data_IF_178657174688
#
_entry.id   IF_178657174688
#
_cell.length_a   1.000
_cell.length_b   1.000
_cell.length_c   1.000
_cell.angle_alpha   90.00
_cell.angle_beta   90.00
_cell.angle_gamma   90.00
#
_symmetry.space_group_name_H-M   'P 1'
#
loop_
_entity.id
_entity.type
_entity.pdbx_description
1 polymer ?
#
# COMPACT_ATOMS: atom_id res chain seq x y z
N UNK A 1 19.21 17.93 3.69
CA UNK A 1 19.49 18.69 2.89
C UNK A 1 17.91 18.41 1.74
N UNK A 2 18.04 16.67 1.63
CA UNK A 2 17.01 16.56 0.41
C UNK A 2 14.98 16.48 1.08
N UNK A 3 15.15 16.30 2.33
CA UNK A 3 13.88 16.51 3.11
C UNK A 3 13.14 17.66 3.33
N UNK A 4 13.93 19.06 3.58
CA UNK A 4 12.92 19.91 3.55
C UNK A 4 12.70 20.14 2.18
N UNK A 5 13.68 19.84 0.73
CA UNK A 5 13.38 20.35 -0.25
C UNK A 5 11.58 19.33 -1.08
N UNK A 6 11.72 18.59 -0.32
CA UNK A 6 10.83 17.09 -0.54
C UNK A 6 9.35 18.08 0.59
N UNK A 7 9.66 18.69 1.22
CA UNK A 7 8.20 19.10 2.34
C UNK A 7 8.16 20.29 1.52
N UNK A 8 8.76 21.21 1.27
CA UNK A 8 8.08 22.43 0.49
C UNK A 8 7.15 22.41 -0.93
N UNK A 9 7.87 21.26 -2.15
CA UNK A 9 7.56 20.74 -3.36
C UNK A 9 6.08 20.12 -2.33
N UNK A 10 5.89 19.10 -1.45
CA UNK A 10 4.36 18.56 -0.97
C UNK A 10 3.72 19.67 -0.59
N UNK A 11 3.88 20.55 0.46
CA UNK A 11 3.49 21.63 0.87
C UNK A 11 2.60 22.72 -0.32
N UNK A 12 3.56 22.89 -1.61
CA UNK A 12 3.44 23.26 -2.33
C UNK A 12 2.30 22.83 -3.01
N UNK A 13 2.37 21.36 -3.34
CA UNK A 13 1.66 20.53 -4.48
C UNK A 13 0.16 20.90 -3.58
N UNK A 14 0.06 20.04 -2.23
CA UNK A 14 -1.12 20.39 -1.67
C UNK A 14 -2.09 21.43 -1.81
N UNK A 15 -1.55 22.77 -1.84
CA UNK A 15 -2.36 24.05 -2.35
C UNK A 15 -2.89 23.73 -3.28
N UNK A 16 -1.96 23.21 -4.26
CA UNK A 16 -2.57 23.42 -5.55
C UNK A 16 -3.71 21.91 -5.86
N UNK A 17 -3.57 20.83 -5.34
CA UNK A 17 -4.57 19.39 -5.08
C UNK A 17 -5.55 19.68 -4.40
N UNK A 18 -6.42 21.08 -3.15
CA UNK A 18 -6.72 21.72 -2.50
C UNK A 18 -7.75 22.69 -3.47
N UNK A 19 -7.60 23.34 -4.31
CA UNK A 19 -8.52 23.65 -5.13
C UNK A 19 -7.93 23.72 -7.13
N UNK A 20 -8.00 22.60 -7.92
CA UNK A 20 -7.57 21.61 -8.71
C UNK A 20 -7.95 22.68 -10.42
N UNK A 21 -7.03 23.06 -10.89
CA UNK A 21 -7.32 23.89 -11.83
C UNK A 21 -8.11 25.43 -11.67
N UNK A 22 -7.84 25.98 -10.62
CA UNK A 22 -7.94 27.46 -10.60
C UNK A 22 -6.05 28.26 -10.45
N UNK A 23 -6.22 29.04 -11.10
CA UNK A 23 -5.19 29.92 -11.25
C UNK A 23 -4.78 30.87 -9.50
N UNK A 24 -3.20 30.38 -9.35
CA UNK A 24 -3.09 31.44 -8.22
C UNK A 24 -1.83 32.04 -8.17
N UNK A 25 -1.63 33.22 -7.46
CA UNK A 25 -0.26 34.32 -7.57
C UNK A 25 0.46 33.61 -6.74
N UNK A 26 1.65 33.84 -6.69
CA UNK A 26 2.72 33.37 -5.66
C UNK A 26 2.46 33.72 -4.48
N UNK A 27 1.89 35.17 -4.39
CA UNK A 27 1.67 35.37 -2.39
C UNK A 27 0.27 34.51 -2.13
N UNK A 28 -1.08 34.05 -3.16
CA UNK A 28 -1.89 33.27 -2.76
C UNK A 28 -1.28 31.66 -2.22
N UNK A 29 -0.13 31.02 -2.88
CA UNK A 29 0.41 30.19 -3.05
C UNK A 29 1.23 30.02 -1.86
N UNK A 30 1.84 31.34 -1.39
CA UNK A 30 2.21 31.83 0.01
C UNK A 30 1.81 31.18 1.09
N UNK A 31 0.77 31.85 1.17
CA UNK A 31 -0.36 32.32 2.40
C UNK A 31 -0.94 30.52 2.72
N UNK A 32 -1.51 30.00 0.94
CA UNK A 32 -2.33 28.52 1.22
C UNK A 32 -1.43 27.62 1.52
N UNK A 33 0.12 27.47 1.76
CA UNK A 33 0.76 26.51 1.78
C UNK A 33 1.67 27.06 3.44
N UNK A 34 1.42 28.14 3.56
CA UNK A 34 2.36 28.59 4.42
C UNK A 34 4.25 28.79 4.22
N UNK A 35 4.26 28.85 3.04
CA UNK A 35 5.85 28.98 2.59
C UNK A 35 5.98 30.56 2.24
N UNK A 36 7.20 31.38 2.12
CA UNK A 36 7.38 32.15 2.28
C UNK A 36 7.31 32.47 0.53
N UNK A 37 6.77 33.68 -0.08
CA UNK A 37 7.21 34.25 -2.14
C UNK A 37 8.46 33.02 -2.95
N UNK A 38 10.14 33.48 -1.95
CA UNK A 38 10.81 32.72 -2.59
C UNK A 38 10.56 30.81 -2.52
N UNK A 39 10.69 30.74 -1.57
CA UNK A 39 10.03 28.93 -1.58
C UNK A 39 8.89 28.93 -2.45
N UNK A 40 8.05 29.58 -2.33
CA UNK A 40 7.30 29.41 -3.50
C UNK A 40 7.61 28.85 -5.00
N UNK A 41 8.62 30.43 -5.61
CA UNK A 41 9.48 30.03 -6.91
C UNK A 41 10.13 28.91 -6.56
N UNK A 42 11.16 28.55 -5.71
CA UNK A 42 12.16 27.38 -5.92
C UNK A 42 10.89 26.18 -6.39
N UNK A 43 10.19 25.71 -5.11
CA UNK A 43 9.08 24.89 -5.39
C UNK A 43 8.52 24.58 -6.49
N UNK A 44 8.19 25.79 -7.46
CA UNK A 44 7.84 25.96 -8.82
C UNK A 44 8.45 25.13 -9.71
N UNK A 45 9.59 25.95 -9.55
CA UNK A 45 10.59 25.69 -10.67
C UNK A 45 11.09 24.09 -10.35
N UNK A 46 11.02 23.46 -9.07
CA UNK A 46 11.62 21.98 -8.79
C UNK A 46 10.37 21.41 -9.31
N UNK A 47 9.28 21.58 -8.62
CA UNK A 47 7.88 20.49 -9.28
C UNK A 47 7.85 20.44 -10.97
N UNK A 48 8.01 21.22 -11.81
CA UNK A 48 8.45 21.45 -12.83
C UNK A 48 9.63 20.76 -13.75
N UNK A 49 10.86 20.94 -13.21
CA UNK A 49 11.76 19.96 -13.31
C UNK A 49 11.21 18.54 -13.69
N UNK A 50 10.54 18.08 -12.14
CA UNK A 50 10.37 16.67 -12.47
C UNK A 50 9.07 16.28 -13.13
N UNK A 51 8.90 17.16 -13.82
CA UNK A 51 7.77 16.62 -14.67
C UNK A 51 5.99 16.63 -14.53
N UNK A 52 5.91 17.59 -13.33
CA UNK A 52 4.84 17.86 -12.63
C UNK A 52 4.04 19.05 -13.82
N UNK A 53 2.91 19.25 -13.83
CA UNK A 53 2.31 19.80 -14.98
C UNK A 53 1.29 21.23 -14.43
N UNK A 54 2.17 21.91 -14.10
CA UNK A 54 2.34 22.87 -13.57
C UNK A 54 2.30 24.32 -14.89
N UNK A 55 1.11 24.45 -15.32
CA UNK A 55 0.91 25.76 -16.05
C UNK A 55 0.86 27.48 -15.75
N UNK A 56 2.20 28.16 -15.91
CA UNK A 56 1.55 29.60 -15.83
C UNK A 56 0.36 30.04 -16.79
N UNK A 57 -0.83 30.34 -15.57
CA UNK A 57 -2.06 30.70 -16.73
C UNK A 57 -1.56 32.60 -17.28
N UNK A 58 -0.81 33.39 -16.00
CA UNK A 58 -1.20 34.73 -16.56
C UNK A 58 0.45 34.72 -15.59
N UNK A 59 0.78 36.31 -15.72
CA UNK A 59 2.24 37.00 -15.13
C UNK A 59 1.78 36.15 -13.79
N UNK A 60 2.99 35.70 -13.00
CA UNK A 60 2.97 35.61 -11.89
C UNK A 60 1.65 34.49 -11.12
N UNK A 61 1.35 33.95 -12.04
CA UNK A 61 -0.36 32.54 -11.77
C UNK A 61 0.08 31.25 -12.02
N UNK A 62 -0.03 30.57 -11.12
CA UNK A 62 0.19 29.60 -11.47
C UNK A 62 -0.88 28.29 -11.58
N UNK A 63 -1.36 27.33 -12.29
CA UNK A 63 -2.25 26.22 -11.96
C UNK A 63 -1.65 24.99 -12.11
N UNK A 64 -2.04 23.68 -11.66
CA UNK A 64 -1.70 22.60 -11.88
C UNK A 64 -2.75 22.02 -13.21
N UNK A 65 -2.26 21.49 -14.34
CA UNK A 65 -3.26 21.38 -15.38
C UNK A 65 -3.55 20.03 -15.34
N UNK A 66 -4.62 19.59 -15.68
CA UNK A 66 -5.54 18.21 -15.69
C UNK A 66 -6.32 18.06 -16.77
N UNK A 67 -5.79 16.46 -16.95
CA UNK A 67 -6.10 15.62 -16.01
C UNK A 67 -4.25 15.59 -15.24
N UNK A 68 -4.32 14.98 -14.28
CA UNK A 68 -2.98 14.22 -14.18
C UNK A 68 -2.60 13.25 -14.15
N UNK A 69 -1.18 12.86 -14.96
CA UNK A 69 -0.13 12.25 -15.00
C UNK A 69 -0.44 10.59 -14.12
N UNK A 70 -0.34 9.41 -14.41
CA UNK A 70 0.10 8.74 -13.43
C UNK A 70 1.16 8.83 -13.03
N UNK A 71 1.77 9.75 -12.67
CA UNK A 71 3.75 9.88 -12.20
C UNK A 71 3.33 9.31 -10.86
N UNK A 72 4.26 8.19 -10.36
CA UNK A 72 4.37 7.93 -8.71
C UNK A 72 5.75 8.91 -8.42
N UNK A 73 4.81 9.88 -7.64
CA UNK A 73 6.54 10.75 -7.35
C UNK A 73 6.30 10.77 -4.80
N UNK A 74 7.42 11.21 -5.20
CA UNK A 74 7.36 11.34 -3.20
C UNK A 74 6.47 12.63 -3.17
N UNK A 75 6.29 13.81 -3.60
CA UNK A 75 6.02 14.94 -3.44
C UNK A 75 4.29 14.52 -3.48
N UNK A 76 3.93 14.06 -4.24
CA UNK A 76 2.65 14.04 -4.28
C UNK A 76 1.63 12.58 -3.90
N UNK A 77 2.45 12.29 -3.25
CA UNK A 77 2.46 10.96 -2.16
C UNK A 77 2.33 11.11 -0.89
N UNK A 78 3.40 12.11 -0.60
CA UNK A 78 3.55 13.07 0.62
C UNK A 78 2.27 14.09 1.00
N UNK A 79 1.99 15.06 -0.16
CA UNK A 79 0.77 15.93 -0.25
C UNK A 79 -0.68 15.03 0.11
N UNK A 80 -0.55 14.44 -0.43
CA UNK A 80 -2.59 13.42 -0.21
C UNK A 80 -2.24 12.58 1.25
N UNK A 81 -1.07 11.52 1.05
CA UNK A 81 -1.05 10.52 2.76
C UNK A 81 -1.05 11.17 4.18
N UNK A 82 -0.90 12.78 3.93
CA UNK A 82 -0.78 13.68 5.01
C UNK A 82 -2.50 14.63 4.88
N UNK A 83 -3.10 14.16 4.17
CA UNK A 83 -4.21 14.91 4.02
C UNK A 83 -5.28 14.54 5.22
N UNK A 84 -6.03 16.02 5.91
CA UNK A 84 -6.47 15.81 7.21
C UNK A 84 -5.88 15.02 8.81
N UNK A 85 -4.48 15.83 9.15
CA UNK A 85 -3.98 15.20 9.54
C UNK A 85 -3.42 14.06 10.34
N UNK A 86 -2.83 12.91 9.34
CA UNK A 86 -2.20 11.69 9.74
C UNK A 86 -1.32 11.53 11.08
N UNK A 87 -2.16 10.64 11.53
CA UNK A 87 -1.48 9.96 13.05
C UNK A 87 0.25 9.54 13.03
N UNK A 88 0.45 9.30 11.30
CA UNK A 88 1.45 8.38 11.16
C UNK A 88 2.59 9.75 10.15
N UNK A 89 3.77 10.36 10.69
CA UNK A 89 4.25 11.11 9.94
C UNK A 89 4.93 10.22 8.41
N UNK A 90 4.21 10.54 7.23
CA UNK A 90 4.63 9.26 6.13
C UNK A 90 5.76 10.43 5.54
N UNK A 91 7.23 9.37 5.78
CA UNK A 91 8.08 10.29 4.45
C UNK A 91 8.51 9.18 3.17
N UNK A 92 7.44 9.68 2.32
CA UNK A 92 8.27 8.50 0.66
C UNK A 92 9.36 9.15 0.07
N UNK A 93 9.92 7.92 -0.24
CA UNK A 93 10.67 7.78 -1.55
C UNK A 93 10.62 7.22 -2.14
N UNK A 94 10.98 7.49 -3.59
CA UNK A 94 10.39 6.82 -4.89
C UNK A 94 11.45 6.42 -5.85
N UNK A 95 11.28 5.43 -5.85
CA UNK A 95 12.85 5.18 -7.21
C UNK A 95 12.04 4.84 -8.57
N UNK A 96 12.64 4.98 -9.49
CA UNK A 96 12.05 4.28 -10.88
C UNK A 96 12.02 2.78 -10.74
N UNK A 97 13.89 2.42 -10.65
CA UNK A 97 13.77 0.57 -10.52
C UNK A 97 14.70 0.46 -9.25
N UNK A 98 14.54 -0.76 -8.64
CA UNK A 98 14.86 -1.50 -7.39
C UNK A 98 15.27 -2.90 -7.70
N UNK A 99 16.02 -3.05 -6.57
CA UNK A 99 15.80 -4.69 -6.33
C UNK A 99 14.44 -5.19 -6.02
N UNK A 100 13.99 -4.92 -4.54
CA UNK A 100 13.04 -5.16 -3.72
C UNK A 100 12.87 -3.63 -2.76
N UNK A 101 11.56 -3.21 -2.82
CA UNK A 101 11.56 -2.22 -1.51
C UNK A 101 11.31 -2.68 -0.06
N UNK A 102 10.95 -3.81 0.02
CA UNK A 102 11.49 -4.12 1.17
C UNK A 102 12.92 -4.57 1.71
N UNK A 103 13.70 -5.27 0.85
CA UNK A 103 15.13 -4.86 1.10
C UNK A 103 15.86 -3.89 1.65
N UNK A 104 15.33 -2.78 0.65
CA UNK A 104 15.72 -1.15 1.00
C UNK A 104 15.16 -1.03 2.46
N UNK A 105 13.74 -1.02 2.75
CA UNK A 105 13.16 -1.10 3.86
C UNK A 105 13.77 -1.74 5.37
N UNK A 106 14.01 -3.39 4.91
CA UNK A 106 14.98 -4.01 6.01
C UNK A 106 15.78 -3.33 6.78
N UNK A 107 16.75 -3.01 5.79
CA UNK A 107 18.19 -2.35 5.55
C UNK A 107 18.53 -0.79 6.53
N UNK A 108 17.08 -0.15 6.50
CA UNK A 108 17.02 0.97 6.62
C UNK A 108 16.50 0.86 8.09
N UNK A 109 15.68 -0.02 8.24
CA UNK A 109 15.21 -0.50 9.32
C UNK A 109 15.89 -0.70 10.44
N UNK A 110 17.08 -1.89 10.07
CA UNK A 110 18.41 -2.05 10.63
C UNK A 110 19.37 -0.94 11.13
N UNK A 111 19.60 -0.01 9.93
CA UNK A 111 19.86 1.41 10.10
C UNK A 111 19.61 2.74 11.51
N UNK A 112 17.65 1.89 11.66
CA UNK A 112 17.20 2.86 12.67
C UNK A 112 16.39 3.87 12.34
N UNK A 113 16.04 3.52 10.78
CA UNK A 113 15.27 4.55 10.48
C UNK A 113 13.80 4.86 10.73
N UNK A 114 13.57 5.98 10.95
CA UNK A 114 12.25 6.48 12.04
C UNK A 114 11.04 5.75 10.88
N UNK A 115 9.61 5.13 11.96
CA UNK A 115 8.74 4.85 11.77
C UNK A 115 7.95 5.76 10.39
N UNK A 116 7.33 5.59 9.94
CA UNK A 116 6.40 6.20 8.65
C UNK A 116 7.76 6.40 7.02
N UNK A 117 8.69 5.51 7.49
CA UNK A 117 9.57 5.50 5.97
C UNK A 117 8.82 4.69 5.46
N UNK A 118 8.27 5.44 3.42
CA UNK A 118 7.80 4.44 2.64
C UNK A 118 8.81 4.57 1.65
N UNK A 119 9.16 3.53 0.86
CA UNK A 119 9.95 2.62 -0.61
C UNK A 119 9.32 2.91 -1.20
N UNK A 120 8.74 3.64 -2.55
CA UNK A 120 8.61 2.81 -3.28
C UNK A 120 8.52 2.73 -4.85
N UNK A 121 8.47 1.83 -5.96
CA UNK A 121 9.34 1.91 -6.73
C UNK A 121 8.37 1.94 -8.15
N UNK A 122 8.75 2.29 -9.43
CA UNK A 122 7.92 1.76 -10.54
C UNK A 122 8.17 0.38 -10.55
N UNK A 123 9.38 -0.35 -10.90
CA UNK A 123 10.00 -1.97 -11.04
C UNK A 123 10.89 -1.94 -9.91
N UNK A 124 10.54 -3.37 -9.97
CA UNK A 124 11.53 -4.63 -9.11
C UNK A 124 11.92 -5.29 -9.95
N UNK A 125 13.37 -5.95 -10.12
CA UNK A 125 13.78 -6.60 -10.49
C UNK A 125 13.97 -8.24 -9.72
N UNK A 126 14.07 -7.94 -8.11
CA UNK A 126 14.02 -9.09 -7.38
C UNK A 126 12.66 -8.65 -6.45
N UNK A 127 11.30 -8.69 -6.99
CA UNK A 127 10.24 -8.65 -6.30
C UNK A 127 9.88 -9.87 -5.50
N UNK A 128 9.71 -9.73 -4.12
CA UNK A 128 9.14 -11.27 -3.13
C UNK A 128 7.71 -10.98 -2.75
N UNK A 129 7.44 -12.77 -2.99
CA UNK A 129 6.17 -12.85 -1.97
C UNK A 129 6.27 -13.43 -0.75
N UNK A 130 5.38 -14.47 -0.42
CA UNK A 130 5.70 -15.21 1.00
C UNK A 130 6.19 -16.48 0.46
N UNK A 131 7.16 -17.24 1.01
CA UNK A 131 7.52 -18.28 1.08
C UNK A 131 8.20 -18.86 0.15
N UNK A 132 9.19 -17.45 0.17
CA UNK A 132 10.27 -17.66 -0.92
C UNK A 132 9.98 -17.32 -2.63
N UNK A 133 8.52 -17.33 -2.94
CA UNK A 133 8.12 -16.80 -4.43
C UNK A 133 8.34 -15.31 -4.72
N UNK A 134 8.17 -15.63 -6.25
CA UNK A 134 8.51 -13.75 -6.61
C UNK A 134 7.88 -13.54 -6.64
N UNK A 135 7.34 -12.04 -7.41
CA UNK A 135 6.24 -11.41 -7.14
C UNK A 135 7.05 -10.51 -8.67
N UNK A 136 5.76 -10.53 -9.84
CA UNK A 136 6.26 -9.97 -11.18
C UNK A 136 5.73 -8.57 -11.14
N UNK A 137 6.85 -7.94 -10.84
CA UNK A 137 6.88 -6.65 -11.05
C UNK A 137 7.85 -5.98 -11.62
N UNK A 138 8.28 -6.34 -13.30
CA UNK A 138 9.39 -5.74 -13.89
C UNK A 138 8.66 -4.57 -14.75
N UNK A 139 7.52 -4.56 -14.75
CA UNK A 139 6.66 -4.09 -15.69
C UNK A 139 5.73 -2.57 -14.65
N UNK A 140 6.04 -1.47 -15.76
CA UNK A 140 5.50 -0.21 -15.33
C UNK A 140 3.79 -0.30 -14.95
N UNK A 141 3.48 0.44 -14.09
CA UNK A 141 1.46 0.41 -13.54
C UNK A 141 1.22 -0.88 -12.47
N UNK A 142 2.12 -1.18 -11.85
CA UNK A 142 1.81 -1.33 -10.57
C UNK A 142 2.17 -0.67 -9.29
N UNK A 143 1.71 -0.91 -8.00
CA UNK A 143 2.09 0.08 -6.61
C UNK A 143 2.97 -1.14 -6.41
N UNK A 144 4.34 -0.67 -6.26
CA UNK A 144 4.86 -1.55 -5.48
C UNK A 144 5.90 -1.10 -4.34
N UNK A 145 5.64 -0.69 -3.20
CA UNK A 145 5.97 -0.07 -2.25
C UNK A 145 5.96 -1.12 -0.79
N UNK A 146 6.71 -0.45 0.12
CA UNK A 146 6.92 -1.14 1.21
C UNK A 146 6.85 0.05 2.17
N UNK A 147 6.34 -0.05 3.79
CA UNK A 147 6.42 1.11 4.62
C UNK A 147 6.88 0.73 5.66
N UNK A 148 7.39 1.23 6.91
CA UNK A 148 7.65 0.71 8.50
C UNK A 148 6.92 1.44 9.32
N UNK A 149 6.79 0.27 9.83
CA UNK A 149 5.98 0.23 11.17
C UNK A 149 7.02 0.10 12.82
N UNK A 150 6.11 0.74 13.78
CA UNK A 150 7.17 0.64 15.01
C UNK A 150 6.09 0.00 15.93
N UNK A 151 5.58 -1.13 15.93
CA UNK A 151 4.12 -0.97 16.38
C UNK A 151 4.56 -1.50 18.26
N UNK A 152 4.01 -1.37 19.07
CA UNK A 152 4.01 -2.50 20.71
C UNK A 152 3.56 -3.78 20.57
N UNK A 153 3.70 -4.07 19.67
CA UNK A 153 3.76 -5.64 19.63
C UNK A 153 4.19 -6.51 19.97
N UNK A 154 4.10 -7.75 20.21
CA UNK A 154 4.43 -9.17 20.92
C UNK A 154 4.78 -9.77 19.08
N UNK A 155 5.90 -10.94 19.03
CA UNK A 155 5.96 -11.88 18.00
C UNK A 155 4.99 -11.86 17.71
N UNK A 156 4.16 -12.84 18.82
CA UNK A 156 2.71 -13.86 17.94
C UNK A 156 1.55 -12.56 17.31
N UNK A 157 2.13 -11.09 17.68
CA UNK A 157 0.93 -10.41 16.94
C UNK A 157 1.22 -9.67 16.10
N UNK A 158 2.47 -10.52 14.92
CA UNK A 158 3.03 -9.46 13.90
C UNK A 158 1.44 -9.84 12.74
N UNK A 159 0.70 -10.81 12.52
CA UNK A 159 -0.36 -10.89 11.65
C UNK A 159 -1.42 -9.54 12.00
N UNK A 160 -1.21 -9.24 12.95
CA UNK A 160 -2.30 -8.07 12.74
C UNK A 160 -2.05 -6.96 11.84
N UNK A 161 -0.81 -6.76 11.94
CA UNK A 161 -0.10 -5.41 10.80
C UNK A 161 -0.69 -6.39 9.08
N UNK A 162 -0.78 -7.58 8.97
CA UNK A 162 -0.47 -8.13 7.39
C UNK A 162 -2.60 -7.77 7.43
N UNK A 163 -3.29 -8.08 8.49
CA UNK A 163 -4.88 -8.32 8.73
C UNK A 163 -5.47 -6.04 8.44
N UNK A 164 -4.31 -5.90 9.40
CA UNK A 164 -4.88 -4.36 9.22
C UNK A 164 -4.72 -3.57 7.14
N UNK A 165 -3.10 -4.09 6.97
CA UNK A 165 -2.55 -3.35 5.92
C UNK A 165 -3.99 -4.13 4.93
N UNK A 166 -4.04 -5.51 4.87
CA UNK A 166 -4.97 -5.85 3.50
C UNK A 166 -6.51 -5.60 3.65
N UNK A 167 -6.70 -4.93 5.08
CA UNK A 167 -7.87 -4.19 5.04
C UNK A 167 -8.21 -2.83 4.63
N UNK A 168 -6.91 -2.00 4.97
CA UNK A 168 -7.02 -0.82 4.44
C UNK A 168 -6.65 -0.94 2.92
N UNK A 169 -5.64 -1.69 2.31
CA UNK A 169 -5.89 -2.09 0.85
C UNK A 169 -7.47 -2.43 0.27
N UNK A 170 -8.21 -3.18 0.31
CA UNK A 170 -9.22 -3.17 -0.05
C UNK A 170 -10.02 -1.94 0.29
N UNK A 171 -10.20 -1.08 1.72
CA UNK A 171 -11.16 0.00 1.44
C UNK A 171 -10.55 1.22 0.44
N UNK A 172 -8.95 1.33 0.77
CA UNK A 172 -8.78 2.58 -0.54
C UNK A 172 -8.87 2.31 -2.13
N UNK A 173 -8.79 0.95 -2.59
CA UNK A 173 -9.61 0.47 -3.66
C UNK A 173 -10.51 0.75 -3.95
N UNK A 174 -11.26 0.70 -2.76
CA UNK A 174 -12.78 0.87 -3.22
C UNK A 174 -13.26 2.06 -2.93
N UNK A 175 -12.61 3.10 -1.90
CA UNK A 175 -12.96 4.71 -1.89
C UNK A 175 -12.28 5.41 -3.67
N UNK A 176 -11.23 5.24 -4.12
CA UNK A 176 -10.57 5.65 -5.34
C UNK A 176 -11.12 5.08 -6.47
N UNK A 177 -11.08 3.39 -6.43
CA UNK A 177 -11.59 3.05 -8.07
C UNK A 177 -12.87 2.83 -7.87
N UNK A 178 -13.68 2.98 -6.94
CA UNK A 178 -15.59 2.19 -6.55
C UNK A 178 -14.98 0.46 -7.11
N UNK A 179 -13.84 -0.46 -6.62
CA UNK A 179 -14.01 -1.51 -7.13
C UNK A 179 -13.77 -2.32 -5.72
N UNK A 180 -14.88 -3.06 -5.59
CA UNK A 180 -14.49 -4.21 -4.05
C UNK A 180 -13.61 -5.26 -4.27
N UNK A 181 -12.75 -5.63 -3.48
CA UNK A 181 -11.72 -6.52 -3.40
C UNK A 181 -12.26 -7.50 -2.41
N UNK A 182 -12.13 -8.86 -2.39
CA UNK A 182 -12.19 -9.65 -1.23
C UNK A 182 -11.16 -9.93 -0.64
N UNK A 183 -10.81 -11.01 0.24
CA UNK A 183 -9.63 -11.12 1.06
C UNK A 183 -9.44 -12.68 0.50
N UNK A 184 -8.71 -13.01 0.58
CA UNK A 184 -7.98 -14.55 0.93
C UNK A 184 -7.02 -14.57 1.57
N UNK A 185 -7.54 -15.55 2.23
CA UNK A 185 -6.15 -15.30 3.86
C UNK A 185 -5.46 -15.95 3.20
N UNK A 186 -4.37 -15.73 3.71
CA UNK A 186 -3.91 -14.49 4.88
C UNK A 186 -3.55 -13.07 4.38
N UNK A 187 -3.23 -12.64 2.85
CA UNK A 187 -2.64 -11.36 2.65
C UNK A 187 -2.95 -11.01 1.20
N UNK A 188 -3.81 -12.30 0.46
CA UNK A 188 -4.53 -12.09 -0.90
C UNK A 188 -5.34 -11.04 -1.47
N UNK A 189 -5.20 -9.96 -2.06
CA UNK A 189 -6.09 -9.18 -2.90
C UNK A 189 -6.85 -9.24 -4.01
N UNK A 190 -8.13 -10.15 -3.99
CA UNK A 190 -8.41 -10.72 -4.89
C UNK A 190 -9.63 -9.70 -5.67
N UNK A 191 -9.51 -10.07 -7.28
CA UNK A 191 -10.98 -9.31 -7.90
C UNK A 191 -11.56 -10.13 -8.39
N UNK A 192 -12.48 -10.14 -9.42
CA UNK A 192 -13.51 -10.92 -9.62
C UNK A 192 -12.83 -11.87 -11.27
N UNK A 193 -11.97 -11.51 -11.55
CA UNK A 193 -10.85 -12.53 -12.91
C UNK A 193 -9.69 -12.69 -12.08
N UNK A 194 -9.21 -12.41 -10.82
CA UNK A 194 -7.81 -13.35 -10.44
C UNK A 194 -7.77 -12.02 -8.94
N UNK A 195 -6.08 -12.28 -8.99
CA UNK A 195 -5.15 -11.70 -7.63
C UNK A 195 -4.70 -10.26 -8.54
N UNK A 196 -5.63 -9.34 -7.57
CA UNK A 196 -4.98 -8.03 -7.96
C UNK A 196 -3.34 -8.05 -7.19
N UNK A 197 -3.29 -8.50 -5.85
CA UNK A 197 -1.99 -7.66 -4.65
C UNK A 197 -2.03 -8.70 -4.18
N UNK A 198 -0.80 -8.63 -3.13
CA UNK A 198 -0.48 -9.25 -1.83
C UNK A 198 0.21 -8.84 -1.22
N UNK A 199 0.14 -8.86 0.23
CA UNK A 199 0.63 -7.84 1.34
C UNK A 199 2.09 -8.99 2.06
N UNK A 200 3.00 -8.32 1.89
CA UNK A 200 4.09 -8.81 2.45
C UNK A 200 4.68 -9.00 3.70
N UNK A 201 4.44 -8.60 5.17
CA UNK A 201 5.07 -8.35 6.35
C UNK A 201 6.01 -8.90 6.82
N UNK A 202 7.37 -8.45 7.03
CA UNK A 202 8.75 -9.08 7.67
C UNK A 202 8.79 -8.07 8.51
N UNK A 203 9.84 -8.66 9.94
CA UNK A 203 9.52 -8.02 11.01
C UNK A 203 11.20 -8.38 11.64
N UNK A 204 11.73 -7.36 12.27
CA UNK A 204 13.05 -7.61 13.21
C UNK A 204 12.17 -7.73 14.39
N UNK A 205 12.62 -9.00 15.11
CA UNK A 205 12.69 -8.81 16.61
C UNK A 205 13.65 -8.84 17.48
N UNK A 206 13.08 -8.36 18.91
CA UNK A 206 14.15 -7.87 19.67
C UNK A 206 13.61 -8.44 20.93
N UNK A 207 14.44 -9.31 21.30
CA UNK A 207 13.41 -9.84 22.76
C UNK A 207 11.98 -10.09 23.29
N UNK A 208 12.10 -10.85 22.20
CA UNK A 208 10.77 -11.00 21.98
C UNK A 208 9.68 -10.06 21.80
N UNK A 209 10.09 -8.84 21.45
CA UNK A 209 9.51 -7.91 20.96
C UNK A 209 9.69 -7.48 19.28
N UNK A 210 8.21 -6.92 18.66
CA UNK A 210 8.85 -6.32 17.55
C UNK A 210 9.23 -5.20 17.46
N UNK A 211 10.70 -5.06 16.87
CA UNK A 211 11.36 -3.59 16.48
C UNK A 211 10.84 -2.70 15.45
N UNK A 212 10.61 -3.20 14.47
CA UNK A 212 10.37 -2.91 13.48
C UNK A 212 8.93 -3.87 12.52
N UNK A 213 8.31 -3.59 12.09
CA UNK A 213 7.62 -4.09 11.33
C UNK A 213 7.62 -3.39 9.18
N UNK A 214 8.05 -3.99 8.35
CA UNK A 214 7.94 -3.49 6.91
C UNK A 214 7.30 -4.57 6.11
N UNK A 215 6.55 -3.65 5.84
CA UNK A 215 4.89 -4.04 5.06
C UNK A 215 5.35 -3.82 3.49
N UNK A 216 5.56 -5.06 3.03
CA UNK A 216 5.00 -4.66 1.56
C UNK A 216 3.88 -4.85 0.75
N UNK A 217 3.33 -4.02 -0.15
CA UNK A 217 2.19 -3.98 -0.48
C UNK A 217 2.54 -4.09 -2.37
N UNK A 218 2.11 -5.63 -3.08
CA UNK A 218 2.38 -5.32 -4.41
C UNK A 218 1.00 -5.03 -4.77
N UNK A 219 0.31 -4.03 -5.58
CA UNK A 219 -1.00 -4.15 -6.58
C UNK A 219 -1.04 -3.86 -7.60
N UNK A 220 -1.37 -4.81 -8.67
CA UNK A 220 -2.14 -4.57 -10.16
C UNK A 220 -2.78 -3.03 -10.23
N UNK A 221 -2.35 -2.57 -11.41
CA UNK A 221 -3.39 -1.30 -11.70
C UNK A 221 -3.03 -1.64 -12.88
N UNK A 222 -2.46 -1.04 -13.41
CA UNK A 222 -2.40 -0.90 -15.17
C UNK A 222 -1.62 -1.89 -15.54
N UNK A 223 -1.51 -3.33 -15.27
CA UNK A 223 -1.60 -4.50 -16.29
C UNK A 223 -2.60 -4.61 -17.34
N UNK A 224 -1.86 -5.27 -18.28
CA UNK A 224 -2.85 -6.09 -19.56
C UNK A 224 -2.46 -7.45 -19.18
N UNK A 225 -3.53 -8.03 -19.94
CA UNK A 225 -3.06 -9.58 -19.85
C UNK A 225 -1.60 -9.87 -20.04
N UNK A 226 -1.50 -9.60 -21.43
CA UNK A 226 0.28 -9.71 -21.67
C UNK A 226 1.47 -9.11 -20.72
N UNK A 227 0.82 -8.25 -19.94
CA UNK A 227 1.80 -8.16 -19.07
C UNK A 227 2.51 -8.98 -17.55
N UNK A 228 1.72 -10.08 -17.82
CA UNK A 228 1.82 -10.93 -16.81
C UNK A 228 2.56 -12.20 -17.65
N UNK A 229 3.30 -13.16 -17.20
CA UNK A 229 4.11 -14.61 -17.85
C UNK A 229 2.77 -15.34 -17.72
N UNK A 230 3.27 -16.31 -18.61
CA UNK A 230 1.91 -17.27 -19.11
C UNK A 230 1.52 -18.10 -17.86
N UNK A 231 2.07 -18.30 -17.45
CA UNK A 231 2.37 -19.53 -15.44
C UNK A 231 1.08 -18.77 -14.67
N UNK A 232 1.44 -17.24 -14.52
CA UNK A 232 0.20 -16.89 -13.89
C UNK A 232 -0.82 -15.97 -14.35
N UNK A 233 -0.91 -15.65 -15.95
CA UNK A 233 -2.07 -14.62 -16.42
C UNK A 233 -3.35 -15.34 -16.39
N UNK A 234 -3.95 -16.64 -16.11
CA UNK A 234 -5.04 -17.30 -15.67
C UNK A 234 -5.28 -17.15 -14.36
N UNK A 235 -4.51 -16.99 -13.05
CA UNK A 235 -5.31 -16.41 -12.01
C UNK A 235 -5.00 -14.80 -11.51
N UNK A 236 -4.04 -14.43 -12.39
CA UNK A 236 -3.74 -12.65 -12.00
C UNK A 236 -4.34 -11.96 -12.49
N UNK A 237 -4.86 -11.12 -11.96
CA UNK A 237 -5.82 -9.51 -12.89
C UNK A 237 -4.93 -8.16 -12.36
N UNK A 238 -5.88 -7.06 -12.81
CA UNK A 238 -5.22 -5.61 -12.21
C UNK A 238 -6.70 -4.92 -12.17
N UNK A 239 -6.41 -3.36 -11.56
CA UNK A 239 -7.73 -3.01 -12.29
C UNK A 239 -8.26 -2.57 -13.04
N UNK A 240 -7.38 -2.37 -14.41
CA UNK A 240 -7.39 -1.91 -15.44
C UNK A 240 -8.09 -3.49 -16.22
N UNK A 241 -7.63 -4.56 -16.12
CA UNK A 241 -8.20 -6.02 -16.45
C UNK A 241 -9.90 -5.89 -15.43
N UNK A 242 -9.91 -5.46 -14.71
CA UNK A 242 -11.26 -5.50 -13.99
C UNK A 242 -12.36 -4.34 -14.48
N UNK A 243 -11.63 -3.21 -14.67
CA UNK A 243 -12.57 -1.90 -14.92
C UNK A 243 -12.32 -1.39 -16.05
N UNK A 244 -11.45 -2.27 -17.53
CA UNK A 244 -11.61 -1.59 -18.58
C UNK A 244 -11.08 0.39 -18.30
N UNK A 245 -10.47 0.90 -17.12
CA UNK A 245 -9.85 1.75 -17.75
C UNK A 245 -8.45 2.55 -16.39
N UNK A 246 -7.98 3.33 -16.44
CA UNK A 246 -6.66 3.58 -15.73
C UNK A 246 -6.91 4.45 -14.43
N UNK A 247 -6.29 4.34 -13.13
CA UNK A 247 -6.52 5.21 -12.33
C UNK A 247 -4.44 5.12 -11.99
N UNK A 248 -4.48 6.26 -11.32
CA UNK A 248 -3.53 7.09 -10.74
C UNK A 248 -2.91 6.21 -9.37
N UNK A 249 -1.45 5.78 -9.43
CA UNK A 249 -1.64 5.18 -8.44
C UNK A 249 -0.87 5.41 -6.91
N UNK A 250 -0.56 6.38 -7.54
CA UNK A 250 -0.30 7.38 -6.15
C UNK A 250 -1.40 8.04 -5.52
N UNK A 251 -2.63 7.86 -6.12
CA UNK A 251 -3.87 8.53 -5.23
C UNK A 251 -4.65 7.12 -4.31
N UNK A 252 -4.33 5.42 -4.97
CA UNK A 252 -4.80 4.84 -4.53
C UNK A 252 -3.74 4.45 -3.00
N UNK A 253 -2.64 4.51 -3.65
CA UNK A 253 -1.73 3.70 -2.40
C UNK A 253 -1.36 5.62 -1.22
N UNK A 254 -1.39 6.66 -1.37
CA UNK A 254 -2.34 7.71 -0.66
C UNK A 254 -2.98 7.39 0.30
N UNK A 255 -4.51 6.98 -0.40
CA UNK A 255 -5.60 5.90 0.26
C UNK A 255 -5.15 4.80 1.06
N UNK A 256 -4.61 3.71 0.85
CA UNK A 256 -4.13 3.36 1.69
C UNK A 256 -3.32 3.51 3.03
N UNK A 257 -2.21 4.71 2.73
CA UNK A 257 -0.89 5.14 3.92
C UNK A 257 -2.23 5.73 4.97
N UNK A 258 -2.86 6.73 4.55
CA UNK A 258 -4.26 7.22 5.27
C UNK A 258 -5.31 6.24 6.61
N UNK A 259 -5.54 5.55 5.40
CA UNK A 259 -6.01 3.91 6.02
C UNK A 259 -5.51 3.26 7.39
N UNK A 260 -4.41 3.05 6.90
CA UNK A 260 -3.33 2.59 7.96
C UNK A 260 -3.36 3.43 9.27
N UNK A 261 -2.82 4.72 8.71
CA UNK A 261 -2.45 6.12 9.92
C UNK A 261 -4.09 5.73 10.57
N UNK A 262 -5.12 5.82 10.23
CA UNK A 262 -6.31 5.84 10.83
C UNK A 262 -6.13 4.42 11.74
N UNK A 263 -6.15 3.23 11.22
CA UNK A 263 -6.41 2.16 11.97
C UNK A 263 -5.61 1.94 12.59
N UNK A 264 -4.25 2.01 12.66
CA UNK A 264 -3.23 1.78 13.39
C UNK A 264 -2.98 1.52 15.01
N UNK A 265 -2.99 2.75 15.37
CA UNK A 265 -3.84 2.87 17.29
C UNK A 265 -5.15 2.45 17.50
N UNK A 266 -5.91 1.68 16.37
CA UNK A 266 -7.17 1.43 17.04
C UNK A 266 -8.21 0.22 17.51
N UNK A 267 -8.75 0.02 17.49
CA UNK A 267 -9.30 -1.50 18.07
C UNK A 267 -9.33 -2.34 17.17
N UNK A 268 -8.42 -3.48 17.32
CA UNK A 268 -8.15 -4.53 16.56
C UNK A 268 -9.08 -5.25 16.29
N UNK A 269 -10.29 -5.36 17.36
CA UNK A 269 -11.39 -6.43 17.34
C UNK A 269 -12.17 -5.80 15.87
N UNK A 270 -12.41 -4.42 15.95
CA UNK A 270 -12.56 -3.61 14.78
C UNK A 270 -12.47 -3.93 13.19
N UNK A 271 -11.02 -3.99 13.73
CA UNK A 271 -10.38 -4.13 12.36
C UNK A 271 -10.30 -6.19 11.93
N UNK A 272 -10.23 -6.45 12.90
CA UNK A 272 -11.09 -8.12 12.50
C UNK A 272 -12.12 -8.36 11.75
N UNK A 273 -13.37 -8.20 12.73
CA UNK A 273 -14.32 -8.37 11.95
C UNK A 273 -14.98 -7.71 10.01
N UNK A 274 -14.12 -6.18 10.47
CA UNK A 274 -13.84 -6.06 9.11
C UNK A 274 -13.12 -6.84 8.08
N UNK A 275 -12.12 -7.20 8.26
CA UNK A 275 -11.52 -8.21 7.48
C UNK A 275 -12.01 -9.42 7.23
N UNK A 276 -12.90 -10.24 8.11
CA UNK A 276 -13.67 -11.05 8.20
C UNK A 276 -14.75 -11.06 7.19
N UNK A 277 -15.55 -10.45 7.09
CA UNK A 277 -16.52 -9.57 6.49
C UNK A 277 -16.00 -9.56 5.19
N UNK A 278 -14.78 -9.38 4.41
CA UNK A 278 -14.09 -9.52 3.13
C UNK A 278 -13.90 -10.71 2.77
N UNK A 279 -13.36 -11.77 3.81
CA UNK A 279 -12.51 -12.82 3.67
C UNK A 279 -13.67 -13.79 2.97
N UNK A 280 -13.26 -14.10 1.53
CA UNK A 280 -14.05 -15.19 0.86
C UNK A 280 -13.95 -16.25 0.91
N UNK A 281 -12.76 -17.05 2.09
CA UNK A 281 -12.44 -18.03 2.52
C UNK A 281 -13.08 -18.67 3.74
N UNK A 282 -13.57 -17.69 4.78
CA UNK A 282 -14.26 -18.18 5.71
C UNK A 282 -15.43 -18.47 5.38
N UNK A 283 -16.22 -19.37 6.38
CA UNK A 283 -17.62 -20.40 6.59
C UNK A 283 -17.12 -21.50 5.87
N UNK A 284 -15.44 -21.24 4.77
CA UNK A 284 -16.26 -22.10 4.09
C UNK A 284 -14.80 -23.81 4.47
N UNK A 285 -15.03 -24.75 3.91
CA UNK A 285 -14.05 -26.23 4.07
C UNK A 285 -12.56 -25.42 3.21
N UNK A 286 -11.59 -25.56 3.94
CA UNK A 286 -10.12 -24.93 3.00
C UNK A 286 -9.72 -26.29 3.10
N UNK A 287 -8.27 -26.10 2.62
CA UNK A 287 -7.61 -26.85 2.60
C UNK A 287 -6.40 -25.92 2.86
N UNK A 288 -5.39 -26.04 3.83
CA UNK A 288 -3.99 -25.09 3.86
C UNK A 288 -2.34 -25.96 4.13
N UNK A 289 -1.87 -26.06 3.44
CA UNK A 289 -0.35 -26.22 3.19
C UNK A 289 0.60 -25.59 4.52
N UNK A 290 0.93 -26.18 5.08
CA UNK A 290 1.89 -25.73 6.00
C UNK A 290 3.08 -26.48 5.88
N UNK A 291 4.14 -26.02 5.29
CA UNK A 291 5.22 -27.19 5.02
C UNK A 291 4.77 -28.35 3.84
N UNK A 292 5.12 -29.31 4.42
CA UNK A 292 4.41 -31.00 4.15
C UNK A 292 3.39 -31.54 4.11
N UNK A 293 3.12 -30.46 5.61
CA UNK A 293 1.12 -30.59 5.86
C UNK A 293 0.25 -30.23 5.30
N UNK A 294 -0.53 -30.65 4.81
CA UNK A 294 -1.55 -30.76 4.36
C UNK A 294 -3.19 -30.50 5.52
N UNK A 295 -3.73 -29.30 6.18
CA UNK A 295 -4.85 -29.25 7.03
C UNK A 295 -6.11 -28.91 6.49
N UNK A 296 -6.98 -29.75 6.84
CA UNK A 296 -7.98 -29.51 5.85
C UNK A 296 -9.57 -29.27 7.23
N UNK A 297 -10.10 -28.63 6.97
CA UNK A 297 -11.37 -27.89 8.46
C UNK A 297 -12.00 -26.84 7.25
N UNK A 298 -13.08 -26.79 8.35
CA UNK A 298 -13.60 -25.20 8.51
C UNK A 298 -12.84 -24.08 8.65
N UNK A 299 -12.92 -23.07 8.13
CA UNK A 299 -12.49 -21.27 8.01
C UNK A 299 -13.41 -21.22 9.41
N UNK A 300 -13.23 -20.64 10.55
CA UNK A 300 -14.01 -19.88 11.54
C UNK A 300 -13.77 -18.81 11.34
N UNK A 301 -12.96 -18.30 10.81
CA UNK A 301 -12.58 -16.86 11.76
C UNK A 301 -11.08 -16.84 12.19
N UNK A 302 -10.60 -15.78 12.66
CA UNK A 302 -9.31 -15.36 12.91
C UNK A 302 -9.76 -15.06 14.40
N UNK A 303 -8.68 -15.41 15.29
CA UNK A 303 -8.46 -15.44 17.04
C UNK A 303 -8.31 -13.70 17.17
N UNK A 304 -7.65 -13.55 18.09
CA UNK A 304 -7.43 -12.14 18.65
C UNK A 304 -6.00 -11.78 18.70
N UNK A 305 -5.13 -12.66 17.69
CA UNK A 305 -3.88 -12.10 16.94
C UNK A 305 -4.02 -12.18 15.47
N UNK A 306 -4.96 -12.70 15.30
CA UNK A 306 -4.87 -12.73 13.68
C UNK A 306 -4.83 -14.34 13.09
N UNK A 307 -4.58 -15.05 13.81
CA UNK A 307 -4.62 -15.99 13.12
C UNK A 307 -5.92 -16.61 12.41
N UNK A 308 -6.19 -17.62 11.63
CA UNK A 308 -6.90 -18.38 11.08
C UNK A 308 -7.43 -19.60 12.31
N UNK A 309 -8.70 -19.78 12.86
CA UNK A 309 -9.50 -20.87 13.41
C UNK A 309 -9.60 -21.91 12.73
N UNK A 310 -8.96 -23.13 12.10
CA UNK A 310 -9.41 -23.95 11.32
C UNK A 310 -9.82 -25.08 12.60
N UNK A 311 -11.39 -25.77 12.40
CA UNK A 311 -11.93 -26.59 12.97
C UNK A 311 -11.63 -28.25 11.58
N UNK A 312 -10.85 -29.13 12.51
CA UNK A 312 -10.89 -30.42 11.70
C UNK A 312 -12.15 -30.96 12.16
N UNK A 313 -11.78 -32.59 10.75
CA UNK A 313 -12.73 -33.15 10.56
C UNK A 313 -13.00 -33.72 11.89
N UNK A 314 -12.20 -34.00 12.64
CA UNK A 314 -12.36 -34.24 14.35
C UNK A 314 -12.87 -33.28 15.62
N UNK A 315 -13.02 -32.45 14.78
CA UNK A 315 -14.03 -31.47 15.71
C UNK A 315 -12.67 -30.06 16.40
N UNK A 316 -11.57 -30.72 16.74
CA UNK A 316 -10.55 -30.05 17.24
C UNK A 316 -10.35 -28.63 16.72
N UNK A 317 -10.16 -27.53 17.03
CA UNK A 317 -9.97 -25.98 16.52
C UNK A 317 -8.45 -25.42 16.64
N UNK A 318 -7.59 -25.46 15.13
CA UNK A 318 -6.39 -25.13 15.79
C UNK A 318 -6.18 -24.06 14.87
N UNK A 319 -5.17 -22.91 15.63
CA UNK A 319 -4.64 -21.54 15.01
C UNK A 319 -3.74 -21.76 13.73
N UNK A 320 -3.68 -21.30 12.80
CA UNK A 320 -2.70 -21.10 11.74
C UNK A 320 -2.06 -19.93 12.06
N UNK A 321 -0.74 -19.59 11.60
CA UNK A 321 -0.19 -18.56 11.89
C UNK A 321 -0.12 -17.92 10.24
N UNK A 322 0.43 -19.25 9.42
CA UNK A 322 0.49 -18.97 7.97
C UNK A 322 -0.19 -20.07 7.16
N UNK A 323 -0.14 -20.23 5.86
CA UNK A 323 -0.15 -21.69 5.22
C UNK A 323 -0.25 -21.17 3.34
N UNK A 324 -0.21 -21.43 2.44
CA UNK A 324 -1.16 -21.58 1.47
C UNK A 324 -2.46 -22.46 0.96
N UNK A 325 -3.67 -21.42 0.79
CA UNK A 325 -4.84 -22.15 0.34
C UNK A 325 -4.54 -22.79 -0.76
N UNK A 326 -4.67 -24.20 -1.00
CA UNK A 326 -4.72 -25.16 -2.09
C UNK A 326 -5.93 -25.06 -2.44
N UNK A 327 -6.97 -24.37 -2.44
CA UNK A 327 -8.88 -24.23 -3.12
C UNK A 327 -9.75 -24.01 -1.65
N UNK A 328 -10.59 -23.51 -2.05
CA UNK A 328 -11.85 -23.81 -1.06
C UNK A 328 -12.94 -24.49 -1.34
N UNK A 329 -13.36 -25.79 -0.65
CA UNK A 329 -14.45 -26.63 -1.46
C UNK A 329 -15.82 -25.65 -1.12
N UNK A 330 -16.71 -25.48 -1.93
CA UNK A 330 -17.93 -25.19 -1.81
C UNK A 330 -18.30 -25.48 -1.10
#
# INVERSE_FOLDING_TARGET
>A
MSSDRLDLRARLLRAFLLSPGRARSGQALASESGLSPAQVEEAVSSLRKIGFPLEAAEEGRWRLALPLPDLLSAEELLARANEGGARIAWSPVVHDRVESTNDILLRQEAAGAPEGLVVAANRQSRGRGRLGRRWESDSTGGIYASLLLRPALRFPQVHRLTILTTLAAVEAVEEVAGFSLKIKWPNDLMGSRGKLGGILTEVAAEGGRVRGGVIGIGLNVAQEPESFSEEIRSRASSLWIEMGHRFRRVEILAAILRRIAARYQGDFAEIRRLWEWRCESLGKIVRVRQGEKILEGHALGLDEDGLLLLRTESGAVVPLLAGELLGAGR
#
